data_IF_280308804931
#
_entry.id   IF_280308804931
#
_cell.length_a   1.000
_cell.length_b   1.000
_cell.length_c   1.000
_cell.angle_alpha   90.00
_cell.angle_beta   90.00
_cell.angle_gamma   90.00
#
_symmetry.space_group_name_H-M   'P 1'
#
loop_
_entity.id
_entity.type
_entity.pdbx_description
1 polymer ?
#
# COMPACT_ATOMS: atom_id res chain seq x y z
N UNK A 1 15.00 14.03 -26.05
CA UNK A 1 14.87 13.10 -24.91
C UNK A 1 13.00 13.35 -24.82
N UNK A 2 12.55 12.00 -24.61
CA UNK A 2 11.06 11.82 -24.28
C UNK A 2 10.93 12.39 -23.19
N UNK A 3 11.83 12.96 -22.16
CA UNK A 3 11.61 13.70 -20.94
C UNK A 3 11.14 15.01 -21.28
N UNK A 4 11.69 15.39 -21.72
CA UNK A 4 11.37 16.76 -22.00
C UNK A 4 9.78 17.52 -23.09
N UNK A 5 8.98 16.45 -23.46
CA UNK A 5 8.62 16.41 -24.11
C UNK A 5 6.52 15.64 -23.25
N UNK A 6 7.13 15.32 -22.07
CA UNK A 6 6.34 14.78 -21.09
C UNK A 6 6.40 15.39 -20.23
N UNK A 7 4.98 15.44 -19.45
CA UNK A 7 5.06 16.34 -17.75
C UNK A 7 5.55 15.08 -17.01
N UNK A 8 5.64 15.86 -16.00
CA UNK A 8 6.17 14.79 -14.73
C UNK A 8 5.09 14.59 -14.35
N UNK A 9 5.63 13.07 -13.99
CA UNK A 9 4.40 12.07 -13.57
C UNK A 9 5.19 11.11 -12.40
N UNK A 10 4.20 10.66 -11.28
CA UNK A 10 4.65 9.65 -10.61
C UNK A 10 3.84 8.50 -10.56
N UNK A 11 4.58 7.15 -10.82
CA UNK A 11 3.72 6.08 -10.44
C UNK A 11 4.08 5.57 -9.54
N UNK A 12 2.49 5.44 -9.21
CA UNK A 12 2.84 4.73 -7.37
C UNK A 12 1.76 3.16 -7.99
N UNK A 13 2.65 2.26 -6.99
CA UNK A 13 2.76 0.97 -6.39
C UNK A 13 1.95 0.89 -5.21
N UNK A 14 1.09 -0.01 -5.18
CA UNK A 14 0.22 -0.90 -4.27
C UNK A 14 -0.02 -2.33 -4.37
N UNK A 15 0.12 -2.63 -3.20
CA UNK A 15 -0.10 -4.38 -3.11
C UNK A 15 -1.48 -4.65 -2.36
N UNK A 16 -2.52 -4.92 -2.48
CA UNK A 16 -3.66 -5.60 -1.45
C UNK A 16 -3.08 -6.85 -0.77
N UNK A 17 -2.46 -7.23 -1.09
CA UNK A 17 -1.78 -8.86 -0.27
C UNK A 17 -1.36 -8.09 0.81
N UNK A 18 -0.53 -7.09 1.46
CA UNK A 18 -0.04 -6.75 2.54
C UNK A 18 -1.16 -6.64 3.63
N UNK A 19 -2.17 -6.38 3.43
CA UNK A 19 -3.57 -5.84 4.04
C UNK A 19 -3.98 -6.83 4.36
N UNK A 20 -4.22 -7.92 3.63
CA UNK A 20 -4.87 -8.95 3.88
C UNK A 20 -4.35 -9.73 4.40
N UNK A 21 -2.75 -10.20 4.46
CA UNK A 21 -2.06 -10.95 5.34
C UNK A 21 -2.17 -10.41 6.43
N UNK A 22 -2.07 -9.33 6.40
CA UNK A 22 -2.48 -8.07 7.88
C UNK A 22 -4.05 -8.94 8.79
N UNK A 23 -4.68 -8.88 7.83
CA UNK A 23 -6.21 -9.10 8.51
C UNK A 23 -6.13 -10.36 8.51
N UNK A 24 -5.77 -11.54 8.14
CA UNK A 24 -6.18 -12.48 8.22
C UNK A 24 -5.44 -12.92 9.51
N UNK A 25 -4.11 -12.03 9.92
CA UNK A 25 -3.47 -12.74 11.15
C UNK A 25 -4.14 -12.37 12.47
N UNK A 26 -5.32 -11.40 12.34
CA UNK A 26 -5.89 -10.63 13.34
C UNK A 26 -7.80 -11.71 13.21
N UNK A 27 -7.98 -12.39 14.44
CA UNK A 27 -9.67 -13.05 14.34
C UNK A 27 -10.25 -11.40 14.43
N UNK A 28 -10.62 -10.67 12.80
CA UNK A 28 -11.99 -9.86 13.28
C UNK A 28 -12.81 -10.52 12.52
N UNK A 29 -13.99 -10.05 12.53
CA UNK A 29 -15.32 -10.33 12.04
C UNK A 29 -14.90 -9.65 10.82
N UNK A 30 -15.92 -9.73 9.78
CA UNK A 30 -16.33 -9.40 8.69
C UNK A 30 -16.55 -7.75 8.40
N UNK A 31 -17.42 -7.43 9.39
CA UNK A 31 -17.66 -6.37 9.64
C UNK A 31 -16.81 -5.51 10.28
N UNK A 32 -16.26 -5.98 10.90
CA UNK A 32 -14.66 -5.21 11.93
C UNK A 32 -13.53 -4.70 10.58
N UNK A 33 -13.48 -6.05 9.81
CA UNK A 33 -12.67 -5.66 8.92
C UNK A 33 -12.88 -4.52 7.85
N UNK A 34 -14.76 -4.52 7.22
CA UNK A 34 -14.93 -3.62 6.70
C UNK A 34 -15.11 -2.04 7.00
N UNK A 35 -15.27 -2.17 8.76
CA UNK A 35 -14.86 -0.85 9.33
C UNK A 35 -13.29 -0.05 8.93
N UNK A 36 -11.91 -1.13 8.93
CA UNK A 36 -11.18 -0.74 9.04
C UNK A 36 -10.53 -0.55 7.94
N UNK A 37 -11.37 -1.00 7.16
CA UNK A 37 -11.10 -0.68 5.55
C UNK A 37 -11.41 0.72 5.53
N UNK A 38 -12.77 1.01 5.63
CA UNK A 38 -14.02 2.50 5.68
C UNK A 38 -12.84 3.60 6.04
N UNK A 39 -12.12 3.13 6.96
CA UNK A 39 -11.37 4.31 7.82
C UNK A 39 -10.40 4.48 7.10
N UNK A 40 -9.78 3.64 6.72
CA UNK A 40 -8.51 3.75 5.83
C UNK A 40 -8.98 4.44 4.61
N UNK A 41 -9.97 3.90 3.82
CA UNK A 41 -10.15 4.93 2.29
C UNK A 41 -10.48 6.13 2.49
N UNK A 42 -11.64 6.23 3.79
CA UNK A 42 -12.02 7.61 4.48
C UNK A 42 -10.63 8.83 4.63
N UNK A 43 -9.45 8.14 4.91
CA UNK A 43 -8.48 8.74 5.68
C UNK A 43 -8.84 9.19 6.80
N UNK A 44 -9.54 8.77 7.93
CA UNK A 44 -9.79 8.89 9.18
C UNK A 44 -9.24 7.74 10.40
N UNK A 45 -7.78 8.46 10.35
CA UNK A 45 -6.42 7.88 10.82
C UNK A 45 -7.37 7.93 12.51
N UNK A 46 -7.70 9.16 13.00
CA UNK A 46 -8.53 9.17 14.63
C UNK A 46 -9.60 8.14 14.53
N UNK A 47 -10.40 7.83 13.84
CA UNK A 47 -11.48 6.76 13.88
C UNK A 47 -10.37 4.94 13.81
N UNK A 48 -9.80 5.29 12.75
CA UNK A 48 -8.90 4.08 12.87
C UNK A 48 -8.14 3.92 14.04
N UNK A 49 -7.58 4.98 14.64
CA UNK A 49 -6.51 4.27 15.74
C UNK A 49 -7.32 4.10 17.58
N UNK A 50 -8.67 4.59 17.21
CA UNK A 50 -9.74 4.31 18.73
C UNK A 50 -10.52 3.26 18.11
N UNK A 51 -10.59 2.71 17.14
CA UNK A 51 -11.29 1.03 16.80
C UNK A 51 -10.42 0.53 16.92
N UNK A 52 -9.05 0.64 16.68
CA UNK A 52 -7.87 -0.56 16.94
C UNK A 52 -7.09 -1.03 18.64
N UNK A 53 -7.65 0.22 19.52
CA UNK A 53 -7.54 0.44 20.61
C UNK A 53 -8.46 -0.69 21.44
N UNK A 54 -9.79 -0.78 20.46
CA UNK A 54 -10.42 -2.21 21.27
C UNK A 54 -10.45 -3.08 21.08
N UNK A 55 -9.58 -3.44 20.11
CA UNK A 55 -8.79 -4.97 19.65
C UNK A 55 -7.45 -5.42 20.76
N UNK A 56 -7.76 -6.90 20.44
CA UNK A 56 -6.09 -6.98 21.21
C UNK A 56 -4.95 -6.52 20.31
N UNK A 57 -3.93 -6.10 21.41
CA UNK A 57 -2.74 -5.58 20.87
C UNK A 57 -1.85 -6.74 20.32
N UNK A 58 -1.69 -7.07 19.40
CA UNK A 58 -1.15 -7.88 18.48
C UNK A 58 -0.40 -7.67 17.61
N UNK A 59 0.85 -7.99 17.26
CA UNK A 59 2.02 -7.44 16.28
C UNK A 59 0.67 -7.08 14.39
N UNK A 60 -0.24 -8.00 14.59
CA UNK A 60 -0.31 -7.51 13.32
C UNK A 60 -1.28 -5.77 13.00
N UNK A 61 -2.16 -5.98 14.54
CA UNK A 61 -2.63 -4.69 14.88
C UNK A 61 -1.77 -3.47 14.26
N UNK A 62 -0.42 -3.57 15.27
CA UNK A 62 0.76 -2.63 15.41
C UNK A 62 1.02 -2.15 13.99
N UNK A 63 0.38 -3.06 13.22
CA UNK A 63 1.56 -3.30 11.57
C UNK A 63 0.32 -2.30 11.32
N UNK A 64 -0.94 -2.47 10.93
CA UNK A 64 -2.08 -1.43 10.51
C UNK A 64 -2.18 -0.35 10.94
N UNK A 65 -1.50 0.07 12.13
CA UNK A 65 -1.74 1.10 12.87
C UNK A 65 -0.95 2.40 12.37
N UNK A 66 0.43 1.30 11.68
CA UNK A 66 1.83 1.72 11.05
C UNK A 66 0.59 2.41 9.28
N UNK A 67 0.37 1.54 8.63
CA UNK A 67 -0.03 0.92 7.52
C UNK A 67 -0.28 2.73 6.71
N UNK A 68 -1.25 3.53 7.71
CA UNK A 68 -1.39 4.90 6.74
C UNK A 68 -0.23 6.02 6.89
N UNK A 69 1.14 5.15 6.93
CA UNK A 69 2.17 6.39 7.00
C UNK A 69 3.38 5.33 6.23
N UNK A 70 3.04 4.37 5.82
CA UNK A 70 3.95 3.36 4.54
C UNK A 70 3.43 3.85 3.48
N UNK A 71 4.17 5.09 3.06
CA UNK A 71 4.44 5.60 1.73
C UNK A 71 5.64 6.28 1.24
N UNK A 72 6.05 5.96 0.51
CA UNK A 72 7.46 6.94 -0.18
C UNK A 72 8.27 5.68 -1.05
N UNK A 73 9.59 5.83 -0.87
CA UNK A 73 10.46 4.96 -1.66
C UNK A 73 10.73 3.62 -0.88
N UNK A 74 11.83 2.78 -1.65
CA UNK A 74 12.01 1.80 -1.29
C UNK A 74 12.26 1.66 0.34
N UNK A 75 12.51 2.64 1.08
CA UNK A 75 12.74 2.32 2.88
C UNK A 75 11.39 1.76 3.03
N UNK A 76 10.29 2.43 2.61
CA UNK A 76 8.63 1.94 3.14
C UNK A 76 8.51 0.43 3.09
N UNK A 77 9.62 -0.49 2.21
CA UNK A 77 9.29 -2.22 2.10
C UNK A 77 10.20 -2.62 3.34
N UNK A 78 11.41 -1.79 3.21
CA UNK A 78 12.03 -2.29 4.11
C UNK A 78 11.56 -1.71 5.71
N UNK A 79 10.78 -0.69 6.24
CA UNK A 79 9.57 -0.80 6.98
C UNK A 79 8.75 -1.94 7.42
N UNK A 80 7.93 -1.81 6.11
CA UNK A 80 6.81 -3.02 6.46
C UNK A 80 7.12 -3.96 6.88
N UNK A 81 8.56 -4.61 6.08
CA UNK A 81 8.96 -6.13 6.74
C UNK A 81 9.49 -6.24 7.84
N UNK A 82 9.34 -5.28 8.66
CA UNK A 82 9.92 -5.31 10.01
C UNK A 82 8.48 -5.21 11.00
N UNK A 83 7.89 -4.91 10.48
CA UNK A 83 6.08 -4.83 11.35
C UNK A 83 5.85 -6.46 11.27
N UNK A 84 6.43 -7.29 10.29
CA UNK A 84 5.45 -8.50 10.38
C UNK A 84 6.57 -9.62 10.02
N UNK A 85 6.24 -10.80 10.55
CA UNK A 85 7.06 -11.98 10.83
C UNK A 85 6.40 -13.06 9.87
N UNK A 86 5.34 -12.85 9.35
CA UNK A 86 4.40 -13.71 8.46
C UNK A 86 5.22 -14.21 6.69
N UNK A 87 5.33 -15.06 6.31
CA UNK A 87 5.82 -15.21 4.94
C UNK A 87 4.48 -14.67 4.15
N UNK A 88 3.06 -14.67 4.35
CA UNK A 88 2.07 -14.13 3.80
C UNK A 88 1.92 -12.65 3.34
N UNK A 89 2.44 -11.81 4.23
CA UNK A 89 2.50 -10.72 4.50
C UNK A 89 4.12 -10.12 4.07
N UNK A 90 4.88 -10.86 4.05
CA UNK A 90 6.43 -10.79 3.47
C UNK A 90 6.51 -11.10 1.75
N UNK A 91 5.84 -11.55 1.00
CA UNK A 91 5.45 -12.16 0.03
C UNK A 91 4.96 -10.55 -0.87
N UNK A 92 3.84 -10.36 -0.61
CA UNK A 92 3.50 -9.28 -1.40
C UNK A 92 5.15 -7.89 -1.43
N UNK A 93 5.43 -7.65 -0.32
CA UNK A 93 6.64 -6.90 0.08
C UNK A 93 7.73 -7.25 -1.17
N UNK A 94 7.97 -8.61 -1.03
CA UNK A 94 9.15 -8.94 -2.03
C UNK A 94 8.55 -9.02 -3.35
N UNK A 95 7.41 -8.86 -3.94
CA UNK A 95 7.16 -9.03 -5.23
C UNK A 95 7.01 -7.48 -5.22
N UNK A 96 6.85 -6.23 -4.61
CA UNK A 96 6.79 -5.02 -4.99
C UNK A 96 8.08 -4.46 -4.94
N UNK A 97 8.94 -4.88 -3.85
CA UNK A 97 10.39 -4.84 -4.25
C UNK A 97 11.11 -5.38 -5.98
N UNK A 98 11.21 -6.29 -5.79
CA UNK A 98 11.31 -6.81 -7.66
C UNK A 98 11.02 -5.95 -8.71
N UNK A 99 9.78 -5.53 -8.37
CA UNK A 99 9.16 -4.42 -9.24
C UNK A 99 9.55 -3.23 -9.47
N UNK A 100 10.03 -2.76 -8.00
CA UNK A 100 10.54 -1.65 -8.00
C UNK A 100 12.13 -1.61 -9.07
N UNK A 101 12.73 -2.17 -8.22
CA UNK A 101 14.46 -2.80 -8.80
C UNK A 101 14.04 -2.42 -10.39
N UNK A 102 13.15 -3.57 -10.83
CA UNK A 102 13.06 -3.63 -12.15
C UNK A 102 13.19 -2.00 -13.10
N UNK A 103 11.73 -0.98 -12.62
CA UNK A 103 11.03 -0.13 -12.89
C UNK A 103 12.46 0.70 -13.23
N UNK A 104 13.30 0.88 -11.63
CA UNK A 104 14.29 1.69 -11.71
C UNK A 104 15.55 1.53 -12.50
N UNK A 105 15.92 0.36 -12.89
CA UNK A 105 16.35 -0.27 -13.69
C UNK A 105 16.29 0.32 -15.50
N UNK A 106 14.81 0.68 -15.74
CA UNK A 106 14.10 1.22 -16.74
C UNK A 106 14.64 3.04 -16.40
N UNK A 107 15.37 3.40 -15.39
CA UNK A 107 15.50 5.20 -15.60
C UNK A 107 14.00 5.89 -14.71
N UNK A 108 13.34 4.51 -14.36
CA UNK A 108 12.10 5.37 -13.79
C UNK A 108 12.10 5.13 -12.15
N UNK A 109 12.96 4.71 -11.47
CA UNK A 109 13.48 5.13 -9.99
C UNK A 109 13.11 6.20 -9.27
N UNK A 110 12.98 7.13 -9.87
CA UNK A 110 12.72 8.48 -8.97
C UNK A 110 10.95 9.10 -9.39
N UNK A 111 10.50 8.33 -10.06
CA UNK A 111 8.88 8.53 -10.44
C UNK A 111 8.03 7.45 -9.95
N UNK A 112 9.24 6.72 -8.93
CA UNK A 112 8.28 5.51 -8.18
C UNK A 112 7.78 5.79 -7.00
N UNK A 113 6.71 5.35 -6.60
CA UNK A 113 6.06 5.98 -5.06
C UNK A 113 5.21 4.37 -4.82
N UNK A 114 5.49 4.09 -3.03
CA UNK A 114 4.29 2.87 -2.50
C UNK A 114 4.03 3.72 -1.93
N UNK A 115 2.41 2.86 -2.00
CA UNK A 115 2.11 2.97 -0.85
C UNK A 115 0.99 2.07 -0.08
N UNK A 116 1.44 1.61 0.90
CA UNK A 116 0.82 0.37 2.00
C UNK A 116 -0.62 0.91 2.46
N UNK A 117 -1.00 1.64 2.48
CA UNK A 117 -1.64 2.39 3.55
C UNK A 117 -2.99 2.47 2.38
N UNK A 118 -3.34 2.62 1.52
CA UNK A 118 -4.41 3.00 0.01
C UNK A 118 -5.07 1.71 0.22
N UNK A 119 -5.78 1.08 0.51
CA UNK A 119 -6.82 0.52 0.63
C UNK A 119 -8.74 0.83 0.03
N UNK A 120 -7.78 0.72 -1.43
CA UNK A 120 -9.41 0.68 -2.16
C UNK A 120 -10.10 -0.35 -2.40
N UNK A 121 -11.26 -0.02 -2.55
CA UNK A 121 -12.54 -1.10 -2.62
C UNK A 121 -11.82 -2.56 -3.54
N UNK A 122 -11.52 -1.56 -5.04
CA UNK A 122 -10.92 -2.40 -6.28
C UNK A 122 -9.94 -3.11 -5.90
N UNK A 123 -8.91 -3.02 -4.89
CA UNK A 123 -8.10 -3.58 -4.76
C UNK A 123 -8.21 -4.96 -3.95
N UNK A 124 -8.91 -5.35 -3.84
CA UNK A 124 -9.47 -6.60 -3.66
C UNK A 124 -9.69 -7.87 -4.74
N UNK A 125 -9.59 -6.88 -6.02
CA UNK A 125 -9.66 -8.14 -7.00
C UNK A 125 -8.28 -8.15 -7.58
N UNK A 126 -7.12 -7.78 -7.28
CA UNK A 126 -6.08 -7.81 -7.85
C UNK A 126 -5.01 -7.42 -6.83
N UNK A 127 -3.98 -8.18 -6.97
CA UNK A 127 -2.52 -8.67 -6.12
C UNK A 127 -1.43 -7.20 -5.81
N UNK A 128 -1.82 -6.56 -7.36
CA UNK A 128 -0.91 -5.88 -7.53
C UNK A 128 -1.42 -4.66 -7.59
N UNK A 129 -1.59 -3.14 -7.82
CA UNK A 129 -2.06 -2.24 -8.91
C UNK A 129 -1.15 -1.31 -9.35
N UNK A 130 -0.79 -0.65 -10.48
CA UNK A 130 -0.22 0.28 -10.52
C UNK A 130 -0.73 1.98 -10.86
N UNK A 131 -0.54 2.70 -10.64
CA UNK A 131 -1.45 3.49 -11.15
C UNK A 131 -0.18 5.09 -10.95
N UNK A 132 -0.49 5.70 -12.36
CA UNK A 132 0.05 6.99 -12.85
C UNK A 132 -0.61 7.91 -12.64
N UNK A 133 0.37 9.47 -12.30
CA UNK A 133 -0.59 10.52 -12.11
C UNK A 133 0.49 11.81 -12.84
N UNK A 134 -0.47 12.42 -13.62
CA UNK A 134 0.54 13.58 -14.40
C UNK A 134 0.55 14.88 -13.18
N UNK A 135 1.80 15.44 -13.08
CA UNK A 135 1.77 16.48 -11.53
C UNK A 135 0.41 17.33 -12.22
N UNK A 136 -0.50 17.70 -11.25
CA UNK A 136 -1.66 19.25 -11.30
C UNK A 136 -2.80 18.07 -11.63
N UNK A 137 -3.19 17.04 -11.82
CA UNK A 137 -3.63 16.15 -11.95
C UNK A 137 -4.06 14.84 -10.49
N UNK A 138 -5.62 15.40 -10.06
CA UNK A 138 -5.59 14.72 -9.25
C UNK A 138 -6.10 12.65 -9.51
N UNK A 139 -6.64 12.72 -10.31
CA UNK A 139 -7.03 11.53 -10.97
C UNK A 139 -5.65 10.70 -11.79
N UNK A 140 -5.94 9.51 -11.62
CA UNK A 140 -4.61 8.66 -12.53
C UNK A 140 -4.98 8.84 -13.91
N UNK A 141 -3.92 8.86 -14.72
CA UNK A 141 -4.16 8.99 -16.02
C UNK A 141 -3.73 7.20 -16.43
N UNK A 142 -3.01 6.93 -16.14
CA UNK A 142 -3.00 5.20 -16.61
C UNK A 142 -3.01 4.06 -15.11
N UNK A 143 -4.18 3.24 -15.17
CA UNK A 143 -4.17 2.01 -14.03
C UNK A 143 -3.88 1.02 -14.94
N UNK A 144 -3.34 0.09 -14.05
CA UNK A 144 -2.43 -1.49 -14.02
C UNK A 144 -3.13 -2.12 -13.11
N UNK A 145 -2.94 -3.59 -13.43
CA UNK A 145 -3.21 -4.06 -12.22
C UNK A 145 -2.68 -5.67 -12.93
N UNK A 146 -3.11 -6.63 -11.83
CA UNK A 146 -2.51 -8.36 -11.87
C UNK A 146 -3.41 -8.87 -10.27
#
# INVERSE_FOLDING_TARGET
ALTRCVPDFTIELRHAGFFKALMNKHPVSDNEREDIHSFIEAKNYSALNSFLDTLEQTKAVAAIRRLPRLFGGEEVLNEASELCDDKDALRPLEYLKEIYDCLTKFGLGERLMIDLGLAQRNDYYSDIVFSGYVEGSGEPVLIGGR
#
